data_IF_259705619339
#
_entry.id   IF_259705619339
#
_cell.length_a   1.000
_cell.length_b   1.000
_cell.length_c   1.000
_cell.angle_alpha   90.00
_cell.angle_beta   90.00
_cell.angle_gamma   90.00
#
_symmetry.space_group_name_H-M   'P 1'
#
loop_
_entity.id
_entity.type
_entity.pdbx_description
1 polymer ?
#
# COMPACT_ATOMS: atom_id res chain seq x y z
N UNK A 1 45.15 43.76 3.12
CA UNK A 1 44.97 42.71 4.00
C UNK A 1 44.26 42.52 5.20
N UNK A 2 43.42 41.48 5.72
CA UNK A 2 42.24 42.05 6.13
C UNK A 2 43.01 41.08 7.85
N UNK A 3 43.24 41.84 8.96
CA UNK A 3 43.59 41.65 10.30
C UNK A 3 42.98 40.09 10.86
N UNK A 4 43.96 39.29 10.96
CA UNK A 4 43.86 38.38 12.10
C UNK A 4 43.12 38.63 12.98
N UNK A 5 41.87 37.95 13.79
CA UNK A 5 41.17 38.49 14.87
C UNK A 5 39.86 39.23 15.45
N UNK A 6 39.51 39.68 14.26
CA UNK A 6 38.17 40.56 13.88
C UNK A 6 37.08 39.63 13.26
N UNK A 7 36.51 38.72 13.95
CA UNK A 7 35.73 37.87 13.32
C UNK A 7 34.35 38.68 13.86
N UNK A 8 33.69 38.76 12.81
CA UNK A 8 31.96 40.02 12.39
C UNK A 8 31.51 38.70 13.01
N UNK A 9 30.25 39.87 14.31
CA UNK A 9 29.48 38.93 14.89
C UNK A 9 28.23 38.32 14.23
N UNK A 10 28.03 38.56 12.74
CA UNK A 10 26.67 37.87 12.09
C UNK A 10 27.88 36.70 11.55
N UNK A 11 29.01 36.21 11.76
CA UNK A 11 29.59 34.99 11.16
C UNK A 11 29.95 34.19 12.39
N UNK A 12 29.04 33.23 13.13
CA UNK A 12 29.09 32.44 13.97
C UNK A 12 29.29 30.57 13.37
N UNK A 13 30.53 30.72 12.85
CA UNK A 13 31.33 29.59 12.61
C UNK A 13 31.19 28.42 13.84
N UNK A 14 30.35 28.48 14.68
CA UNK A 14 30.67 27.25 15.52
C UNK A 14 29.92 26.35 15.22
N UNK A 15 30.37 25.09 15.14
CA UNK A 15 29.45 23.98 14.52
C UNK A 15 28.40 23.55 16.44
N UNK A 16 27.42 23.85 15.91
CA UNK A 16 26.78 23.31 17.46
C UNK A 16 26.71 21.91 17.97
N UNK A 17 26.33 21.84 18.69
CA UNK A 17 26.83 20.67 19.20
C UNK A 17 25.21 19.77 19.05
N UNK A 18 24.24 20.25 18.60
CA UNK A 18 23.02 19.61 18.55
C UNK A 18 23.04 18.95 17.08
N UNK A 19 23.09 18.89 16.47
CA UNK A 19 23.38 18.27 14.99
C UNK A 19 21.64 18.29 14.36
N UNK A 20 21.64 19.60 14.74
CA UNK A 20 19.95 19.84 14.11
C UNK A 20 20.21 19.94 12.44
N UNK A 21 19.11 19.59 12.19
CA UNK A 21 18.79 20.06 10.45
C UNK A 21 18.14 21.15 10.36
N UNK A 22 18.98 22.49 10.81
CA UNK A 22 18.68 24.06 11.05
C UNK A 22 17.79 24.31 9.49
N UNK A 23 16.45 24.64 8.94
CA UNK A 23 15.83 24.97 7.84
C UNK A 23 15.98 23.39 6.53
N UNK A 24 16.07 22.47 7.09
CA UNK A 24 16.48 21.41 6.41
C UNK A 24 17.40 21.69 4.68
N UNK A 25 18.56 21.90 5.16
CA UNK A 25 19.77 22.53 4.46
C UNK A 25 20.69 21.13 4.31
N UNK A 26 21.00 20.17 5.19
CA UNK A 26 21.30 18.86 5.54
C UNK A 26 20.28 18.37 5.06
N UNK A 27 21.14 16.92 3.94
CA UNK A 27 20.05 15.71 3.24
C UNK A 27 20.08 14.85 4.40
N UNK A 28 18.53 14.82 4.81
CA UNK A 28 18.23 13.54 5.44
C UNK A 28 17.41 13.16 4.83
N UNK A 29 17.16 11.63 4.96
CA UNK A 29 16.64 10.59 4.23
C UNK A 29 16.16 9.98 5.42
N UNK A 30 14.49 9.62 5.71
CA UNK A 30 14.41 8.48 6.30
C UNK A 30 13.10 7.61 5.77
N UNK A 31 13.63 6.84 6.06
CA UNK A 31 12.53 5.01 5.48
C UNK A 31 11.30 5.02 6.06
N UNK A 32 10.25 5.37 4.95
CA UNK A 32 8.74 5.39 5.75
C UNK A 32 8.40 3.79 5.37
N UNK A 33 8.55 3.09 4.76
CA UNK A 33 8.12 2.08 4.43
C UNK A 33 7.49 0.89 5.36
N UNK A 34 7.67 1.08 7.10
CA UNK A 34 6.70 0.76 7.69
C UNK A 34 5.25 1.58 8.64
N UNK A 35 5.52 2.80 7.84
CA UNK A 35 4.30 3.56 7.73
C UNK A 35 3.62 3.50 6.40
N UNK A 36 4.24 3.41 5.39
CA UNK A 36 3.97 2.63 4.00
C UNK A 36 2.74 1.14 4.72
N UNK A 37 3.20 0.20 5.03
CA UNK A 37 3.07 -0.88 5.60
C UNK A 37 1.28 -0.56 6.21
N UNK A 38 1.79 -0.34 7.28
CA UNK A 38 0.58 0.19 8.02
C UNK A 38 -0.73 0.54 7.26
N UNK A 39 -0.52 1.87 6.49
CA UNK A 39 -1.54 2.34 5.25
C UNK A 39 -2.08 1.31 4.76
N UNK A 40 -1.30 0.81 3.88
CA UNK A 40 -1.84 0.02 3.01
C UNK A 40 -2.81 -1.02 3.41
N UNK A 41 -2.10 -1.88 4.28
CA UNK A 41 -3.02 -2.80 5.65
C UNK A 41 -4.28 -2.22 5.84
N UNK A 42 -4.40 -1.20 6.29
CA UNK A 42 -5.65 -0.35 6.81
C UNK A 42 -6.20 0.34 5.54
N UNK A 43 -6.44 0.32 4.52
CA UNK A 43 -6.68 0.71 3.79
C UNK A 43 -7.17 -0.70 2.20
N UNK A 44 -6.55 -1.18 2.45
CA UNK A 44 -6.97 -2.50 1.25
C UNK A 44 -7.54 -4.11 1.99
N UNK A 45 -7.20 -3.94 3.58
CA UNK A 45 -8.06 -5.23 4.23
C UNK A 45 -9.24 -4.37 4.47
N UNK A 46 -10.04 -6.03 4.12
CA UNK A 46 -11.45 -5.86 4.04
C UNK A 46 -12.28 -5.36 2.93
N UNK A 47 -11.54 -5.13 1.72
CA UNK A 47 -12.15 -4.81 0.03
C UNK A 47 -12.64 -5.96 -0.13
N UNK A 48 -13.36 -5.79 -0.78
CA UNK A 48 -14.93 -6.82 -1.62
C UNK A 48 -14.92 -6.63 -2.67
N UNK A 49 -15.13 -7.13 -3.84
CA UNK A 49 -15.62 -7.14 -5.38
C UNK A 49 -17.50 -6.66 -5.14
N UNK A 50 -17.80 -5.96 -6.32
CA UNK A 50 -18.93 -5.60 -5.90
C UNK A 50 -19.98 -6.44 -5.57
N UNK A 51 -21.00 -5.98 -5.18
CA UNK A 51 -22.29 -7.40 -4.55
C UNK A 51 -22.70 -8.11 -5.92
N UNK A 52 -22.74 -7.59 -7.62
CA UNK A 52 -22.76 -8.04 -8.31
C UNK A 52 -21.54 -9.19 -8.80
N UNK A 53 -20.41 -8.65 -8.82
CA UNK A 53 -19.60 -9.22 -8.82
C UNK A 53 -19.43 -10.57 -8.24
N UNK A 54 -20.23 -10.56 -7.21
CA UNK A 54 -20.04 -11.44 -5.49
C UNK A 54 -20.79 -12.39 -5.86
N UNK A 55 -22.00 -12.24 -6.33
CA UNK A 55 -23.25 -13.02 -7.08
C UNK A 55 -22.49 -13.73 -7.97
N UNK A 56 -22.17 -13.17 -9.39
CA UNK A 56 -21.66 -13.94 -10.52
C UNK A 56 -20.66 -14.96 -10.27
N UNK A 57 -20.06 -14.34 -9.00
CA UNK A 57 -18.97 -15.52 -8.72
C UNK A 57 -19.43 -17.10 -7.58
N UNK A 58 -20.75 -16.77 -7.18
CA UNK A 58 -21.38 -17.42 -5.99
C UNK A 58 -20.45 -17.44 -4.78
N UNK A 59 -19.56 -16.36 -4.45
CA UNK A 59 -19.13 -16.56 -3.32
C UNK A 59 -18.69 -15.09 -3.01
N UNK A 60 -18.16 -14.77 -1.77
CA UNK A 60 -18.02 -13.42 -1.38
C UNK A 60 -16.13 -13.50 -0.58
N UNK A 61 -15.58 -13.19 -1.49
CA UNK A 61 -14.21 -13.06 -1.28
C UNK A 61 -13.75 -11.56 -0.63
N UNK A 62 -12.96 -11.27 -0.20
CA UNK A 62 -12.56 -10.32 0.74
C UNK A 62 -10.81 -10.13 0.75
N UNK A 63 -10.19 -9.31 0.80
CA UNK A 63 -8.80 -8.92 1.30
C UNK A 63 -8.71 -9.36 2.47
N UNK A 64 -8.00 -10.81 3.38
CA UNK A 64 -7.59 -10.30 5.15
C UNK A 64 -6.51 -9.82 5.47
N UNK A 65 -4.84 -10.01 5.07
CA UNK A 65 -3.97 -9.45 5.12
C UNK A 65 -2.97 -9.24 4.42
N UNK A 66 -2.10 -8.00 4.54
CA UNK A 66 -1.26 -7.55 3.79
C UNK A 66 0.08 -8.89 4.03
N UNK A 67 0.04 -9.71 2.99
CA UNK A 67 1.08 -10.73 3.10
C UNK A 67 2.81 -10.59 3.36
N UNK A 68 3.27 -9.39 2.25
CA UNK A 68 4.31 -8.73 2.18
C UNK A 68 4.42 -7.64 1.73
N UNK A 69 5.19 -6.84 1.93
CA UNK A 69 5.53 -5.24 1.69
C UNK A 69 6.89 -5.75 1.13
N UNK A 70 7.98 -5.68 0.16
CA UNK A 70 9.15 -5.65 -0.17
C UNK A 70 9.61 -4.32 -1.07
N UNK A 71 10.56 -3.95 -1.06
CA UNK A 71 11.14 -2.54 -2.03
C UNK A 71 11.63 -1.46 -0.69
N UNK A 72 11.32 -0.19 -1.25
CA UNK A 72 11.68 0.74 -0.63
C UNK A 72 10.94 1.93 -0.84
N UNK A 73 10.96 2.61 0.40
CA UNK A 73 10.28 3.78 0.33
C UNK A 73 10.95 4.57 1.35
N UNK A 74 11.12 5.80 0.99
CA UNK A 74 12.05 6.79 1.69
C UNK A 74 11.51 7.71 1.32
N UNK A 75 11.79 9.21 2.64
CA UNK A 75 11.71 10.20 2.48
C UNK A 75 12.62 11.44 2.67
N UNK A 76 13.07 12.13 1.40
CA UNK A 76 14.31 12.92 1.52
C UNK A 76 13.89 14.97 1.41
N UNK A 77 14.31 15.36 2.47
CA UNK A 77 14.41 16.39 2.33
C UNK A 77 15.54 17.43 2.38
N UNK A 78 15.46 18.30 1.21
CA UNK A 78 16.38 19.24 0.23
C UNK A 78 16.18 20.46 0.12
N UNK A 79 16.82 21.30 0.15
CA UNK A 79 16.97 22.76 -0.31
C UNK A 79 15.67 23.72 -0.13
N UNK A 80 15.68 23.77 1.60
CA UNK A 80 14.79 24.57 2.05
C UNK A 80 13.45 23.72 2.52
N UNK A 81 13.27 22.98 3.34
CA UNK A 81 12.58 21.84 3.47
C UNK A 81 11.36 21.43 2.17
N UNK A 82 11.96 21.21 0.91
CA UNK A 82 10.99 19.97 0.11
C UNK A 82 11.73 19.02 0.11
N UNK A 83 10.10 18.17 0.39
CA UNK A 83 9.98 16.93 0.93
C UNK A 83 9.55 16.05 -0.66
N UNK A 84 10.90 14.97 -1.19
CA UNK A 84 10.38 14.49 -2.19
C UNK A 84 10.22 12.84 -1.63
N UNK A 85 8.97 12.22 -1.63
CA UNK A 85 8.41 10.91 -1.69
C UNK A 85 8.96 10.01 -2.80
N UNK A 86 10.25 9.50 -2.23
CA UNK A 86 10.28 7.81 -3.35
C UNK A 86 10.05 6.75 -2.91
N UNK A 87 9.20 5.59 -3.85
CA UNK A 87 9.25 4.85 -3.38
C UNK A 87 8.87 3.84 -4.93
N UNK A 88 9.43 2.29 -4.53
CA UNK A 88 9.72 1.35 -5.87
C UNK A 88 8.95 0.27 -4.50
N UNK A 89 7.94 -0.24 -4.79
CA UNK A 89 7.29 -1.05 -3.73
C UNK A 89 6.79 -2.68 -4.61
N UNK A 90 6.97 -3.35 -3.84
CA UNK A 90 5.87 -5.01 -4.35
C UNK A 90 5.24 -5.38 -3.36
N UNK A 91 4.20 -5.30 -3.21
CA UNK A 91 3.06 -5.83 -2.67
C UNK A 91 1.94 -7.15 -3.02
N UNK A 92 1.83 -8.14 -1.89
CA UNK A 92 1.40 -9.17 -1.96
C UNK A 92 0.24 -8.72 -0.51
N UNK A 93 -0.96 -9.21 -1.03
CA UNK A 93 -1.92 -9.62 -0.34
C UNK A 93 -2.72 -10.72 -0.21
N UNK A 94 -2.75 -11.02 0.85
CA UNK A 94 -3.77 -12.47 0.58
C UNK A 94 -5.23 -12.11 0.96
N UNK A 95 -6.13 -13.10 0.39
CA UNK A 95 -7.56 -12.93 0.17
C UNK A 95 -8.23 -14.06 0.43
N UNK A 96 -9.57 -14.61 0.92
CA UNK A 96 -10.38 -15.44 1.64
C UNK A 96 -11.74 -15.02 1.28
N UNK A 97 -12.19 -16.07 0.67
CA UNK A 97 -13.77 -16.11 0.26
C UNK A 97 -14.44 -17.44 0.87
N UNK A 98 -15.72 -17.04 0.94
CA UNK A 98 -16.94 -18.47 1.32
C UNK A 98 -17.62 -18.70 0.11
N UNK A 99 -17.41 -19.55 -0.60
CA UNK A 99 -18.76 -19.94 -1.52
C UNK A 99 -20.47 -20.25 -1.19
N UNK A 100 -20.86 -19.20 -1.83
CA UNK A 100 -22.27 -19.41 -1.60
C UNK A 100 -22.57 -20.75 -1.64
N UNK A 101 -23.48 -21.79 -0.98
CA UNK A 101 -24.39 -23.10 -1.51
C UNK A 101 -25.00 -22.38 -2.47
N UNK A 102 -25.55 -23.10 -3.65
CA UNK A 102 -27.05 -23.00 -3.62
C UNK A 102 -27.89 -23.20 -2.78
N UNK A 103 -28.82 -22.30 -2.46
CA UNK A 103 -30.01 -23.11 -1.10
C UNK A 103 -30.93 -23.81 -1.50
N UNK A 104 -30.57 -24.90 -0.68
CA UNK A 104 -32.06 -26.14 -0.58
C UNK A 104 -33.11 -25.16 -0.31
N UNK A 105 -34.20 -25.16 -1.48
CA UNK A 105 -35.51 -24.92 -1.17
C UNK A 105 -35.73 -26.05 0.53
N UNK A 106 -35.92 -25.42 1.70
CA UNK A 106 -36.57 -26.29 2.48
C UNK A 106 -35.76 -26.32 3.69
N UNK A 107 -35.69 -25.80 4.70
CA UNK A 107 -35.11 -25.76 6.08
C UNK A 107 -34.33 -26.80 6.56
N UNK A 108 -33.16 -26.54 6.87
CA UNK A 108 -32.43 -27.39 8.04
C UNK A 108 -31.41 -26.99 8.79
N UNK A 109 -31.60 -26.37 9.99
CA UNK A 109 -30.83 -25.75 10.78
C UNK A 109 -29.22 -26.74 10.64
N UNK A 110 -28.25 -25.76 10.80
CA UNK A 110 -27.22 -26.44 11.41
C UNK A 110 -26.24 -27.71 10.56
N UNK A 111 -25.79 -27.27 10.26
CA UNK A 111 -24.42 -28.41 9.60
C UNK A 111 -22.91 -27.64 9.85
N UNK A 112 -22.26 -28.06 10.10
CA UNK A 112 -20.88 -27.66 10.86
C UNK A 112 -20.23 -26.63 9.35
N UNK A 113 -19.71 -25.56 9.54
CA UNK A 113 -18.38 -24.70 8.63
C UNK A 113 -17.47 -25.78 8.13
N UNK A 114 -17.78 -26.63 7.27
CA UNK A 114 -16.89 -27.18 6.34
C UNK A 114 -16.18 -26.25 5.82
N UNK A 115 -14.36 -26.89 5.83
CA UNK A 115 -13.13 -25.80 5.55
C UNK A 115 -13.29 -26.05 3.98
N UNK A 116 -13.95 -27.08 3.79
CA UNK A 116 -13.93 -27.14 2.16
C UNK A 116 -14.69 -26.27 1.46
N UNK A 117 -15.59 -25.31 1.78
CA UNK A 117 -16.29 -23.89 0.91
C UNK A 117 -15.56 -22.68 0.68
N UNK A 118 -13.89 -22.99 1.57
CA UNK A 118 -13.22 -21.67 1.68
C UNK A 118 -12.45 -21.69 0.21
N UNK A 119 -12.41 -20.73 -0.34
CA UNK A 119 -11.46 -20.40 -1.42
C UNK A 119 -10.42 -19.13 -0.94
N UNK A 120 -8.97 -19.13 -1.09
CA UNK A 120 -8.17 -18.38 -1.30
C UNK A 120 -6.83 -18.19 -2.07
N UNK A 121 -6.64 -17.08 -2.20
CA UNK A 121 -5.53 -16.80 -3.02
C UNK A 121 -4.67 -15.56 -2.55
N UNK A 122 -3.44 -15.48 -3.43
CA UNK A 122 -3.32 -14.07 -3.44
C UNK A 122 -3.34 -12.92 -4.70
N UNK A 123 -2.94 -11.41 -4.32
CA UNK A 123 -2.56 -10.66 -5.14
C UNK A 123 -1.64 -9.96 -4.96
N UNK A 124 -0.80 -10.07 -6.15
CA UNK A 124 0.14 -9.24 -6.57
C UNK A 124 0.50 -7.95 -7.40
N UNK A 125 0.97 -7.48 -6.64
CA UNK A 125 1.23 -5.66 -7.11
C UNK A 125 2.71 -5.20 -7.64
N UNK A 126 3.07 -5.43 -8.61
CA UNK A 126 5.00 -4.81 -9.03
C UNK A 126 4.84 -3.46 -9.76
N UNK A 127 5.96 -3.76 -9.82
CA UNK A 127 5.96 -2.20 -10.24
C UNK A 127 5.78 -0.92 -10.19
N UNK A 128 5.26 -1.49 -8.37
CA UNK A 128 4.86 0.28 -7.79
C UNK A 128 5.28 1.30 -7.49
N UNK A 129 5.94 1.91 -8.46
CA UNK A 129 7.33 2.69 -8.15
C UNK A 129 6.75 4.60 -8.96
N UNK A 130 7.60 5.43 -8.20
CA UNK A 130 7.60 6.60 -8.28
C UNK A 130 7.95 7.08 -9.79
N UNK A 131 6.84 7.78 -10.63
CA UNK A 131 7.26 7.83 -11.56
C UNK A 131 6.25 6.95 -13.07
N UNK A 132 5.97 5.93 -12.81
CA UNK A 132 5.20 5.20 -13.36
C UNK A 132 3.58 5.32 -13.19
N UNK A 133 2.85 4.99 -14.08
CA UNK A 133 1.29 4.79 -14.17
C UNK A 133 0.53 3.80 -14.15
N UNK A 134 -0.56 3.87 -14.09
CA UNK A 134 -1.33 2.72 -13.90
C UNK A 134 -1.30 1.72 -14.92
N UNK A 135 -1.14 1.87 -16.08
CA UNK A 135 -0.61 1.24 -17.28
C UNK A 135 0.43 0.03 -16.89
N UNK A 136 1.93 0.80 -16.11
CA UNK A 136 2.85 0.18 -15.92
C UNK A 136 2.60 -0.76 -14.68
N UNK A 137 1.69 -0.99 -14.31
CA UNK A 137 1.60 -1.33 -12.74
C UNK A 137 0.70 -3.28 -13.25
N UNK A 138 1.82 -3.91 -12.75
CA UNK A 138 1.70 -5.19 -13.08
C UNK A 138 0.67 -6.00 -11.91
N UNK A 139 -0.60 -6.45 -12.13
CA UNK A 139 -1.75 -6.54 -11.05
C UNK A 139 -2.04 -8.16 -11.49
N UNK A 140 -1.51 -9.04 -10.72
CA UNK A 140 -1.67 -10.46 -11.18
C UNK A 140 -2.78 -10.81 -9.96
N UNK A 141 -3.87 -11.79 -10.26
CA UNK A 141 -4.51 -12.67 -8.83
C UNK A 141 -4.19 -14.26 -8.85
N UNK A 142 -4.06 -14.59 -8.51
CA UNK A 142 -3.50 -16.14 -8.06
C UNK A 142 -4.99 -16.79 -7.17
N UNK A 143 -5.49 -18.04 -7.96
CA UNK A 143 -5.99 -18.55 -6.37
C UNK A 143 -5.84 -19.97 -6.30
N UNK A 144 -6.10 -20.59 -5.26
CA UNK A 144 -5.94 -21.87 -4.81
C UNK A 144 -6.71 -22.57 -5.45
N UNK A 145 -6.46 -23.98 -5.23
CA UNK A 145 -7.71 -24.84 -6.34
C UNK A 145 -7.99 -25.10 -7.85
N UNK A 146 -8.55 -26.09 -8.23
CA UNK A 146 -8.92 -25.73 -9.84
C UNK A 146 -10.65 -25.51 -9.75
N UNK A 147 -11.26 -24.97 -10.89
CA UNK A 147 -12.59 -24.60 -11.00
C UNK A 147 -12.85 -23.16 -10.23
N UNK A 148 -12.25 -22.35 -9.45
CA UNK A 148 -12.13 -21.11 -9.21
C UNK A 148 -12.29 -20.00 -10.00
N UNK A 149 -12.37 -20.05 -11.02
CA UNK A 149 -12.07 -18.86 -12.23
C UNK A 149 -12.79 -18.00 -12.19
N UNK A 150 -14.18 -18.27 -11.98
CA UNK A 150 -15.10 -16.96 -11.82
C UNK A 150 -14.65 -16.22 -10.23
N UNK A 151 -14.01 -16.71 -9.01
CA UNK A 151 -13.62 -16.13 -7.78
C UNK A 151 -12.74 -15.08 -8.25
N UNK A 152 -11.75 -15.63 -9.40
CA UNK A 152 -10.42 -15.06 -9.63
C UNK A 152 -10.59 -13.92 -10.48
N UNK A 153 -12.09 -14.22 -11.14
CA UNK A 153 -12.32 -12.80 -12.50
C UNK A 153 -12.75 -11.79 -10.94
N UNK A 154 -13.69 -12.08 -10.11
CA UNK A 154 -13.93 -11.63 -9.04
C UNK A 154 -13.25 -10.31 -8.22
N UNK A 155 -11.97 -11.33 -8.29
CA UNK A 155 -10.95 -10.58 -7.41
C UNK A 155 -10.12 -9.39 -8.36
N UNK A 156 -10.43 -9.90 -9.85
CA UNK A 156 -9.53 -9.42 -10.79
C UNK A 156 -10.01 -7.64 -10.69
N UNK A 157 -11.42 -8.11 -10.60
CA UNK A 157 -12.45 -6.19 -10.85
C UNK A 157 -11.78 -5.51 -9.82
N UNK A 158 -11.34 -5.82 -8.63
CA UNK A 158 -10.76 -4.56 -7.70
C UNK A 158 -9.43 -4.34 -8.03
N UNK A 159 -8.72 -4.39 -9.01
CA UNK A 159 -7.40 -4.08 -9.59
C UNK A 159 -7.72 -2.46 -9.79
N UNK A 160 -8.84 -1.61 -10.16
CA UNK A 160 -9.27 -0.18 -9.96
C UNK A 160 -9.36 0.44 -8.56
N UNK A 161 -10.25 -0.33 -7.92
CA UNK A 161 -10.42 0.31 -6.50
C UNK A 161 -9.07 0.20 -5.63
N UNK A 162 -8.21 -0.90 -5.80
CA UNK A 162 -7.17 -0.92 -5.04
C UNK A 162 -6.18 0.41 -5.33
N UNK A 163 -6.28 0.77 -6.89
CA UNK A 163 -5.34 1.48 -7.58
C UNK A 163 -5.92 3.14 -7.25
N UNK A 164 -7.38 3.35 -7.14
CA UNK A 164 -7.88 4.59 -6.92
C UNK A 164 -7.24 5.20 -5.36
N UNK A 165 -7.38 3.79 -4.39
CA UNK A 165 -7.48 4.36 -3.09
C UNK A 165 -5.67 3.99 -2.91
N UNK A 166 -5.08 3.47 -3.68
CA UNK A 166 -3.67 3.71 -3.37
C UNK A 166 -2.92 4.86 -4.21
N UNK A 167 -3.41 5.12 -5.46
CA UNK A 167 -4.13 7.10 -5.53
C UNK A 167 -4.00 7.89 -4.91
N UNK A 168 -5.01 7.63 -3.88
CA UNK A 168 -5.18 9.20 -3.00
C UNK A 168 -4.24 9.03 -1.67
N UNK A 169 -4.04 7.69 -1.05
CA UNK A 169 -2.68 7.40 0.00
C UNK A 169 -1.72 8.33 -0.50
N UNK A 170 -1.25 8.21 -1.71
CA UNK A 170 -0.23 8.80 -2.21
C UNK A 170 -0.31 10.10 -2.02
N UNK A 171 -1.63 11.04 -2.91
CA UNK A 171 -1.92 12.26 -3.03
C UNK A 171 -1.86 12.74 -1.08
N UNK A 172 -2.93 12.10 -0.66
CA UNK A 172 -2.42 11.98 0.78
C UNK A 172 -0.81 12.47 1.67
N UNK A 173 -0.02 11.54 1.28
CA UNK A 173 1.27 11.74 2.03
C UNK A 173 1.71 12.81 1.08
N UNK A 174 2.04 12.85 0.07
CA UNK A 174 2.67 14.13 -0.99
C UNK A 174 2.16 15.61 0.01
N UNK A 175 0.84 15.24 0.40
CA UNK A 175 -0.12 16.54 1.02
C UNK A 175 1.01 16.89 2.24
N UNK A 176 0.95 15.99 3.66
CA UNK A 176 1.28 15.95 4.44
C UNK A 176 3.20 16.54 4.62
N UNK A 177 3.82 15.66 3.48
CA UNK A 177 4.92 16.05 3.25
C UNK A 177 5.24 17.82 2.81
N UNK A 178 4.27 18.25 1.61
CA UNK A 178 4.49 19.48 1.24
C UNK A 178 3.56 20.66 2.77
N UNK A 179 3.28 20.50 3.54
CA UNK A 179 2.76 21.17 4.73
C UNK A 179 4.10 21.00 5.95
#
# INVERSE_FOLDING_TARGET
>A
MAKWGEGDERWIVSERQDGQNINGWHWQEKCVLPYFRERIASELVGLKPSESECLAAAATPTITDLKELTGEASLTIRKGNKKFAYYDVTIVLNWKGKKQKPTPSTSEENKDDDDDDLVQGTIKITEFAEGNDEDDYTFAVTVEGKGNDRVKRAMATLKKDIFDRLGEFLNTMKKQLCS
#
